data_IF_341471279735
#
_entry.id   IF_341471279735
#
_cell.length_a   1.000
_cell.length_b   1.000
_cell.length_c   1.000
_cell.angle_alpha   90.00
_cell.angle_beta   90.00
_cell.angle_gamma   90.00
#
_symmetry.space_group_name_H-M   'P 1'
#
loop_
_entity.id
_entity.type
_entity.pdbx_description
1 polymer ?
#
# COMPACT_ATOMS: atom_id res chain seq x y z
N UNK A 1 25.95 20.07 13.98
CA UNK A 1 24.86 19.30 14.02
C UNK A 1 23.74 20.53 13.36
N UNK A 2 23.50 20.29 12.05
CA UNK A 2 22.70 21.52 11.71
C UNK A 2 21.60 21.25 12.41
N UNK A 3 20.90 22.15 13.09
CA UNK A 3 19.30 21.83 13.85
C UNK A 3 18.32 22.76 12.75
N UNK A 4 17.53 20.95 12.10
CA UNK A 4 16.29 21.40 11.59
C UNK A 4 15.07 22.67 12.05
N UNK A 5 15.44 23.31 11.04
CA UNK A 5 14.66 24.67 11.77
C UNK A 5 13.02 23.98 12.07
N UNK A 6 12.38 25.00 12.59
CA UNK A 6 11.04 24.29 13.66
C UNK A 6 9.96 24.25 12.13
N UNK A 7 10.34 24.70 11.00
CA UNK A 7 8.84 24.39 9.78
C UNK A 7 9.33 23.13 9.16
N UNK A 8 10.32 22.19 9.48
CA UNK A 8 10.73 20.41 9.14
C UNK A 8 9.98 19.98 10.24
N UNK A 9 10.42 20.56 11.53
CA UNK A 9 9.37 19.92 13.13
C UNK A 9 8.16 20.12 12.17
N UNK A 10 7.20 20.94 12.38
CA UNK A 10 6.36 20.99 12.35
C UNK A 10 5.50 20.66 10.89
N UNK A 11 6.31 20.01 9.77
CA UNK A 11 5.62 18.98 8.97
C UNK A 11 5.93 17.67 9.20
N UNK A 12 7.01 16.97 9.91
CA UNK A 12 7.34 16.10 10.31
C UNK A 12 6.66 15.49 12.02
N UNK A 13 5.94 16.30 12.75
CA UNK A 13 4.89 16.17 13.84
C UNK A 13 3.23 16.43 13.08
N UNK A 14 3.07 17.15 12.26
CA UNK A 14 1.65 17.25 11.20
C UNK A 14 1.52 15.63 11.05
N UNK A 15 0.11 15.10 11.73
CA UNK A 15 -0.37 13.84 11.39
C UNK A 15 -0.96 14.10 9.87
N UNK A 16 -1.14 14.62 9.80
CA UNK A 16 -1.76 15.33 8.14
C UNK A 16 -1.43 15.35 7.19
N UNK A 17 0.40 15.44 7.34
CA UNK A 17 1.51 15.14 5.86
C UNK A 17 1.65 14.14 5.47
N UNK A 18 1.84 14.26 4.31
CA UNK A 18 2.64 13.12 3.80
C UNK A 18 3.25 12.55 4.14
N UNK A 19 3.95 11.24 4.28
CA UNK A 19 5.06 10.45 4.25
C UNK A 19 5.62 9.68 3.13
N UNK A 20 6.84 10.44 2.81
CA UNK A 20 7.19 9.72 1.73
C UNK A 20 8.38 8.21 2.05
N UNK A 21 7.90 7.59 0.98
CA UNK A 21 8.41 5.91 1.00
C UNK A 21 9.44 5.56 -0.13
N UNK A 22 10.77 5.72 0.15
CA UNK A 22 11.71 5.55 -1.24
C UNK A 22 12.35 4.35 -1.20
N UNK A 23 12.04 3.17 -0.20
CA UNK A 23 12.73 1.85 -0.02
C UNK A 23 12.07 1.29 0.83
N UNK A 24 12.39 -0.59 0.23
CA UNK A 24 11.70 -1.72 1.49
C UNK A 24 11.69 -1.09 2.87
N UNK A 25 10.70 -1.08 3.56
CA UNK A 25 10.46 -0.97 5.19
C UNK A 25 9.63 -1.60 5.63
N UNK A 26 9.86 -1.77 6.73
CA UNK A 26 8.48 -2.26 8.18
C UNK A 26 8.61 -0.91 8.89
N UNK A 27 7.08 -1.03 8.61
CA UNK A 27 6.02 -0.06 9.06
C UNK A 27 6.11 0.24 10.88
N UNK A 28 5.76 1.27 11.39
CA UNK A 28 5.42 1.39 12.93
C UNK A 28 4.20 2.96 12.75
N UNK A 29 3.34 2.31 14.08
CA UNK A 29 2.08 3.04 13.62
C UNK A 29 2.09 4.74 14.52
N UNK A 30 3.55 4.64 15.26
CA UNK A 30 3.94 5.68 15.53
C UNK A 30 3.66 6.77 14.59
N UNK A 31 4.62 6.15 13.24
CA UNK A 31 5.29 7.21 12.34
C UNK A 31 4.35 7.20 11.17
N UNK A 32 3.79 5.81 10.34
CA UNK A 32 2.76 6.23 9.47
C UNK A 32 1.55 5.72 9.57
N UNK A 33 0.62 5.19 10.69
CA UNK A 33 -0.77 5.03 10.86
C UNK A 33 -1.34 6.50 10.67
N UNK A 34 -2.51 6.16 9.83
CA UNK A 34 -3.74 7.30 9.62
C UNK A 34 -2.93 8.67 8.79
N UNK A 35 -1.84 8.39 8.03
CA UNK A 35 -1.26 9.57 7.11
C UNK A 35 -1.24 8.77 5.68
N UNK A 36 -0.93 9.47 5.11
CA UNK A 36 -0.78 9.47 3.31
C UNK A 36 0.17 8.88 2.81
N UNK A 37 0.51 7.57 2.08
CA UNK A 37 2.18 7.17 2.45
C UNK A 37 2.16 6.95 0.90
N UNK A 38 2.90 7.56 0.36
CA UNK A 38 3.80 7.92 -0.73
C UNK A 38 4.79 7.39 -1.68
N UNK A 39 4.44 6.42 -1.91
CA UNK A 39 5.89 5.39 -2.81
C UNK A 39 6.25 5.87 -3.81
N UNK A 40 7.64 6.48 -3.76
CA UNK A 40 8.67 7.59 -4.04
C UNK A 40 9.65 6.71 -4.76
N UNK A 41 10.00 5.60 -5.33
CA UNK A 41 10.90 4.67 -5.28
C UNK A 41 11.56 4.94 -6.51
N UNK A 42 12.87 4.52 -6.93
CA UNK A 42 13.99 4.77 -8.15
C UNK A 42 13.07 4.65 -9.33
N UNK A 43 11.80 3.97 -9.61
CA UNK A 43 11.30 3.33 -10.70
C UNK A 43 11.60 2.28 -11.69
N UNK A 44 12.90 1.20 -10.68
CA UNK A 44 13.26 -0.24 -10.78
C UNK A 44 13.24 -1.07 -9.90
N UNK A 45 13.57 -0.28 -8.51
CA UNK A 45 13.85 -1.54 -7.71
C UNK A 45 12.70 -2.15 -6.89
N UNK A 46 12.60 -3.34 -6.99
CA UNK A 46 11.27 -3.99 -6.09
C UNK A 46 11.38 -3.66 -4.99
N UNK A 47 10.17 -2.95 -3.93
CA UNK A 47 9.99 -2.53 -2.88
C UNK A 47 8.67 -3.71 -2.04
N UNK A 48 8.85 -3.72 -0.97
CA UNK A 48 8.09 -4.29 -0.22
C UNK A 48 7.96 -3.58 1.18
N UNK A 49 7.16 -3.37 1.61
CA UNK A 49 6.65 -2.65 2.47
C UNK A 49 5.89 -3.63 3.92
N UNK A 50 6.06 -3.91 5.22
CA UNK A 50 5.45 -4.51 5.62
C UNK A 50 4.51 -4.08 6.85
N UNK A 51 3.53 -4.20 7.12
CA UNK A 51 2.24 -3.75 7.90
C UNK A 51 2.60 -4.11 9.99
N UNK A 52 2.58 -3.28 10.59
CA UNK A 52 2.43 -4.06 12.04
C UNK A 52 1.40 -5.52 11.97
N UNK A 53 1.53 -5.99 12.83
CA UNK A 53 0.29 -6.85 13.56
C UNK A 53 -0.41 -5.87 13.43
N UNK A 54 -1.92 -6.94 13.09
CA UNK A 54 -3.52 -6.21 12.93
C UNK A 54 -3.83 -6.99 14.55
N UNK A 55 -4.09 -5.36 15.46
CA UNK A 55 -5.05 -5.98 16.86
C UNK A 55 -6.25 -5.32 17.27
N UNK A 56 -6.66 -5.18 15.87
CA UNK A 56 -8.18 -4.66 16.08
C UNK A 56 -7.73 -2.73 16.54
N UNK A 57 -6.64 -2.09 15.76
CA UNK A 57 -6.47 -0.85 16.74
C UNK A 57 -7.18 0.42 15.94
N UNK A 58 -7.99 0.14 14.57
CA UNK A 58 -8.58 1.14 13.62
C UNK A 58 -7.66 1.56 12.74
N UNK A 59 -6.09 1.57 13.20
CA UNK A 59 -5.46 2.58 12.72
C UNK A 59 -5.45 2.41 11.12
N UNK A 60 -5.25 3.47 10.06
CA UNK A 60 -5.35 2.61 8.42
C UNK A 60 -3.72 3.50 7.74
N UNK A 61 -3.47 2.61 7.21
CA UNK A 61 -2.89 2.51 6.16
C UNK A 61 -2.54 3.45 4.99
N UNK A 62 -2.62 3.98 4.02
CA UNK A 62 -3.63 4.39 3.03
C UNK A 62 -2.18 4.69 1.80
N UNK A 63 -1.77 3.90 0.59
CA UNK A 63 -0.95 4.27 0.39
C UNK A 63 -0.94 4.26 -1.70
N UNK A 64 -0.25 5.43 -1.47
CA UNK A 64 -0.27 6.15 -3.60
C UNK A 64 0.62 6.32 -3.93
N UNK A 65 1.03 5.25 -5.38
CA UNK A 65 1.95 5.05 -5.81
C UNK A 65 1.95 6.35 -7.10
N UNK A 66 3.16 7.50 -6.07
CA UNK A 66 3.51 8.61 -6.88
C UNK A 66 5.03 8.30 -8.00
N UNK A 67 5.71 7.29 -7.99
CA UNK A 67 6.31 6.99 -9.47
C UNK A 67 6.36 5.52 -9.92
N UNK A 68 6.15 5.11 -10.98
CA UNK A 68 5.74 4.52 -11.50
C UNK A 68 7.08 2.85 -11.02
N UNK A 69 7.21 1.69 -11.06
CA UNK A 69 7.65 1.30 -10.69
C UNK A 69 7.97 -0.15 -11.65
N UNK A 70 9.01 -0.57 -12.25
CA UNK A 70 9.09 -1.96 -13.03
C UNK A 70 9.58 -2.44 -12.04
N UNK A 71 10.16 -2.88 -10.84
CA UNK A 71 10.24 -3.51 -10.37
C UNK A 71 9.14 -4.07 -9.31
N UNK A 72 8.01 -3.44 -9.42
CA UNK A 72 6.93 -3.92 -8.44
C UNK A 72 6.85 -3.03 -6.95
N UNK A 73 6.17 -2.80 -6.19
CA UNK A 73 5.26 -2.10 -4.78
C UNK A 73 4.51 -3.66 -4.44
N UNK A 74 4.78 -4.09 -3.21
CA UNK A 74 4.44 -4.90 -2.62
C UNK A 74 4.10 -4.57 -0.97
N UNK A 75 2.43 -5.24 -0.40
CA UNK A 75 2.65 -4.80 0.69
C UNK A 75 2.50 -6.56 1.62
N UNK A 76 2.97 -6.31 2.60
CA UNK A 76 2.90 -7.76 3.27
C UNK A 76 2.23 -7.51 4.89
N UNK A 77 1.55 -8.88 5.13
CA UNK A 77 1.09 -8.44 6.08
C UNK A 77 2.32 -8.86 6.95
N UNK A 78 2.22 -8.65 8.63
CA UNK A 78 3.18 -9.57 9.63
C UNK A 78 2.59 -10.89 10.11
N UNK A 79 3.44 -11.48 10.35
CA UNK A 79 2.66 -12.95 11.42
C UNK A 79 1.80 -13.69 10.57
N UNK A 80 0.93 -13.84 11.16
CA UNK A 80 -0.49 -14.55 10.39
C UNK A 80 -1.52 -13.37 9.99
N UNK A 81 -1.48 -12.77 9.91
CA UNK A 81 -2.36 -11.62 9.56
C UNK A 81 -3.13 -12.04 8.06
N UNK A 82 -4.20 -11.45 8.03
CA UNK A 82 -5.02 -12.00 6.60
C UNK A 82 -5.06 -10.54 6.26
N UNK A 83 -5.33 -10.71 4.98
CA UNK A 83 -6.67 -9.76 4.07
C UNK A 83 -7.75 -9.61 3.95
N UNK A 84 -8.90 -8.99 4.02
CA UNK A 84 -10.04 -8.85 3.72
C UNK A 84 -10.53 -7.83 2.77
N UNK A 85 -11.26 -7.90 1.90
CA UNK A 85 -12.29 -7.35 1.29
C UNK A 85 -11.83 -7.17 -0.06
N UNK A 86 -11.44 -6.05 -1.14
CA UNK A 86 -11.82 -5.89 -2.46
C UNK A 86 -10.42 -4.58 -2.87
N UNK A 87 -10.40 -5.25 -4.43
CA UNK A 87 -9.24 -4.13 -4.91
C UNK A 87 -10.45 -4.26 -6.45
N UNK A 88 -10.13 -3.45 -7.08
CA UNK A 88 -10.65 -3.09 -8.52
C UNK A 88 -9.37 -2.57 -9.27
N UNK A 89 -9.62 -2.97 -10.40
CA UNK A 89 -8.31 -2.91 -11.26
C UNK A 89 -9.05 -2.20 -12.66
N UNK A 90 -8.44 -0.97 -12.99
CA UNK A 90 -9.10 0.19 -14.51
C UNK A 90 -7.93 -0.65 -15.50
N UNK A 91 -8.38 -0.77 -16.46
CA UNK A 91 -7.12 -0.95 -17.62
C UNK A 91 -7.22 0.25 -18.56
N UNK A 92 -5.85 0.53 -18.70
CA UNK A 92 -5.77 1.77 -19.29
C UNK A 92 -5.33 1.77 -20.83
N UNK A 93 -5.82 0.63 -21.34
CA UNK A 93 -5.91 0.35 -23.18
C UNK A 93 -7.47 0.13 -23.44
N UNK A 94 -8.10 -0.75 -22.48
CA UNK A 94 -9.33 -1.05 -22.93
C UNK A 94 -10.55 -0.42 -21.81
N UNK A 95 -11.93 -0.12 -21.93
CA UNK A 95 -12.89 0.05 -21.16
C UNK A 95 -12.97 -1.06 -19.83
N UNK A 96 -12.51 -1.84 -20.10
CA UNK A 96 -12.68 -3.04 -18.88
C UNK A 96 -11.98 -3.04 -17.59
N UNK A 97 -12.73 -3.36 -16.91
CA UNK A 97 -11.73 -3.43 -15.17
C UNK A 97 -12.54 -4.94 -14.01
N UNK A 98 -11.17 -5.04 -13.33
CA UNK A 98 -11.80 -6.52 -12.79
C UNK A 98 -11.94 -6.14 -11.92
N UNK A 99 -12.75 -6.98 -10.77
CA UNK A 99 -12.54 -6.39 -9.35
C UNK A 99 -12.20 -8.09 -8.73
N UNK A 100 -10.82 -7.78 -7.74
CA UNK A 100 -10.57 -9.11 -6.78
C UNK A 100 -10.84 -9.39 -5.79
N UNK A 101 -11.45 -10.28 -4.80
CA UNK A 101 -11.87 -10.36 -3.79
C UNK A 101 -11.02 -11.12 -2.57
N UNK A 102 -10.29 -10.49 -1.49
CA UNK A 102 -9.89 -11.19 -0.31
C UNK A 102 -10.78 -11.56 0.46
N UNK A 103 -11.11 -13.10 0.43
CA UNK A 103 -12.30 -13.26 1.31
C UNK A 103 -11.86 -14.12 2.81
N UNK A 104 -12.46 -13.66 3.56
CA UNK A 104 -12.25 -14.58 4.97
C UNK A 104 -11.78 -15.74 4.94
N UNK A 105 -10.79 -16.11 5.21
CA UNK A 105 -9.82 -17.11 5.27
C UNK A 105 -9.54 -17.68 4.03
N UNK A 106 -8.92 -16.68 3.34
CA UNK A 106 -8.54 -17.11 2.08
C UNK A 106 -6.80 -17.12 2.97
N UNK A 107 -6.79 -16.56 3.27
CA UNK A 107 -5.36 -16.39 4.00
C UNK A 107 -4.59 -15.93 3.50
N UNK A 108 -4.65 -15.13 1.76
CA UNK A 108 -3.70 -13.55 1.70
C UNK A 108 -3.00 -12.97 2.62
N UNK A 109 -1.61 -12.84 2.59
CA UNK A 109 -0.77 -12.58 3.27
C UNK A 109 -0.07 -10.98 2.36
N UNK A 110 -0.04 -11.02 0.97
CA UNK A 110 0.77 -10.26 0.12
C UNK A 110 -0.64 -9.89 -1.02
N UNK A 111 -0.01 -8.14 -1.20
CA UNK A 111 -0.31 -7.15 -2.03
C UNK A 111 0.64 -6.67 -2.74
N UNK A 112 0.44 -7.48 -4.32
CA UNK A 112 0.82 -6.70 -5.29
C UNK A 112 0.40 -5.33 -5.82
N UNK A 113 1.13 -4.44 -6.03
CA UNK A 113 0.76 -3.40 -6.98
C UNK A 113 0.70 -3.82 -8.94
N UNK A 114 -0.34 -3.19 -8.97
CA UNK A 114 -0.80 -3.50 -10.97
C UNK A 114 -0.61 -4.83 -11.54
N UNK A 115 -0.43 -5.00 -12.51
CA UNK A 115 0.04 -6.27 -12.87
C UNK A 115 1.39 -6.70 -12.06
N UNK A 116 1.48 -8.01 -12.27
CA UNK A 116 2.15 -8.72 -11.78
C UNK A 116 3.52 -8.09 -11.59
N UNK A 117 3.76 -7.32 -12.49
CA UNK A 117 5.21 -6.57 -13.20
C UNK A 117 5.50 -5.31 -12.58
N UNK A 118 4.47 -4.31 -12.59
CA UNK A 118 4.11 -2.93 -12.29
C UNK A 118 3.57 -2.12 -11.64
N UNK A 119 4.34 -1.63 -10.29
CA UNK A 119 3.59 -0.51 -9.79
C UNK A 119 3.11 0.82 -10.48
N UNK A 120 1.52 1.29 -10.65
CA UNK A 120 1.39 2.34 -11.80
C UNK A 120 0.69 3.67 -10.62
N UNK A 121 1.60 4.90 -11.56
CA UNK A 121 0.53 6.01 -10.64
C UNK A 121 0.04 5.89 -11.46
N UNK A 122 -1.16 6.42 -9.82
CA UNK A 122 -2.99 6.47 -10.12
C UNK A 122 -3.33 6.09 -9.38
N UNK A 123 -2.38 4.51 -8.78
CA UNK A 123 -3.03 3.45 -8.03
C UNK A 123 -3.20 3.99 -6.49
N UNK A 124 -4.07 3.46 -5.56
CA UNK A 124 -4.44 3.81 -4.21
C UNK A 124 -4.87 2.35 -3.53
N UNK A 125 -4.17 2.17 -2.75
CA UNK A 125 -4.89 1.04 -1.53
C UNK A 125 -4.92 1.03 -0.22
N UNK A 126 -6.09 1.11 0.58
CA UNK A 126 -5.79 1.28 2.01
C UNK A 126 -6.08 0.23 2.54
N UNK A 127 -5.43 -0.36 3.57
CA UNK A 127 -5.63 -1.38 5.14
C UNK A 127 -5.75 -0.58 6.09
N UNK A 128 -6.78 -0.86 6.65
CA UNK A 128 -7.57 -0.93 7.99
C UNK A 128 -7.44 -1.71 9.31
N UNK A 129 -6.71 -1.94 10.15
CA UNK A 129 -6.59 -2.80 11.18
C UNK A 129 -7.77 -3.03 11.83
N UNK A 130 -9.02 -3.89 11.78
CA UNK A 130 -10.12 -4.19 11.73
C UNK A 130 -10.54 -4.98 13.17
N UNK A 131 -9.60 -6.35 13.09
CA UNK A 131 -9.98 -7.10 13.93
C UNK A 131 -8.56 -7.75 14.39
N UNK A 132 -7.86 -8.41 15.25
CA UNK A 132 -6.74 -9.22 15.41
C UNK A 132 -6.96 -10.35 14.23
N UNK A 133 -5.31 -9.97 13.68
CA UNK A 133 -5.23 -10.83 12.50
C UNK A 133 -5.62 -10.40 11.34
N UNK A 134 -6.32 -9.19 11.45
CA UNK A 134 -7.15 -8.94 10.13
C UNK A 134 -7.50 -7.32 9.81
N UNK A 135 -6.69 -7.32 8.40
CA UNK A 135 -6.52 -6.28 7.84
C UNK A 135 -7.94 -6.52 6.87
N UNK A 136 -8.65 -4.88 7.10
CA UNK A 136 -9.61 -4.61 5.42
C UNK A 136 -8.76 -3.82 4.43
N UNK A 137 -9.23 -4.17 2.98
CA UNK A 137 -8.38 -3.53 2.10
C UNK A 137 -9.28 -3.13 1.35
N UNK A 138 -8.96 -2.26 0.79
CA UNK A 138 -9.55 -1.29 -0.10
C UNK A 138 -8.50 -0.38 -1.17
N UNK A 139 -9.05 -0.33 -2.65
CA UNK A 139 -7.60 -0.53 -3.56
C UNK A 139 -8.56 -0.18 -4.79
N UNK A 140 -8.29 0.66 -5.31
CA UNK A 140 -8.13 1.06 -7.07
C UNK A 140 -7.07 1.37 -7.40
N UNK A 141 -6.81 0.43 -8.49
CA UNK A 141 -5.78 0.38 -9.49
C UNK A 141 -5.42 1.00 -10.57
N UNK A 142 -4.67 1.46 -10.99
CA UNK A 142 -4.55 1.09 -12.70
C UNK A 142 -3.39 0.46 -13.49
N UNK A 143 -3.69 -0.09 -14.26
CA UNK A 143 -2.91 -1.46 -15.10
C UNK A 143 -2.79 -0.95 -16.26
N UNK A 144 -1.50 -1.06 -16.95
CA UNK A 144 -1.14 -0.43 -18.05
C UNK A 144 -1.04 -1.50 -19.08
N UNK A 145 -1.37 -2.77 -19.24
CA UNK A 145 -1.44 -4.20 -19.60
C UNK A 145 -2.71 -4.64 -19.82
N UNK A 146 -3.44 -4.91 -20.68
CA UNK A 146 -4.50 -5.85 -20.76
C UNK A 146 -4.14 -7.71 -19.98
N UNK A 147 -3.04 -7.64 -19.07
CA UNK A 147 -3.00 -8.76 -18.30
C UNK A 147 -3.31 -8.84 -16.46
N UNK A 148 -4.63 -8.32 -16.55
CA UNK A 148 -4.97 -7.80 -14.78
C UNK A 148 -4.93 -9.55 -14.28
N UNK A 149 -4.11 -9.34 -13.23
CA UNK A 149 -3.70 -10.26 -12.21
C UNK A 149 -4.55 -10.34 -10.92
N UNK A 150 -4.95 -11.33 -10.41
CA UNK A 150 -4.92 -11.41 -8.79
C UNK A 150 -3.85 -10.72 -8.31
N UNK A 151 -3.95 -9.88 -7.36
CA UNK A 151 -3.07 -9.01 -6.66
C UNK A 151 -2.91 -9.58 -5.15
N UNK A 152 -3.83 -10.45 -4.93
CA UNK A 152 -3.47 -10.95 -3.41
C UNK A 152 -3.06 -12.52 -3.55
N UNK A 153 -2.35 -12.69 -2.64
CA UNK A 153 -1.28 -13.79 -2.53
C UNK A 153 -1.33 -14.57 -1.34
#
# INVERSE_FOLDING_TARGET
MVGLRKRHLVNALNPAAQFDLSATAVLNAGIHANRNLMLTGDGSTAQTYTLPLATGSGNTYTFYVRTTNSGTYVINAAGSDEFDGSAQSCDGNDATGASYIAATGSNFTVFTFGDTTRGELGTWIQFKDVASAVWLVNALMTVSSNSTATPFT
#
